data_IF_747956948293
#
_entry.id   IF_747956948293
#
_cell.length_a   1.000
_cell.length_b   1.000
_cell.length_c   1.000
_cell.angle_alpha   90.00
_cell.angle_beta   90.00
_cell.angle_gamma   90.00
#
_symmetry.space_group_name_H-M   'P 1'
#
loop_
_entity.id
_entity.type
_entity.pdbx_description
1 polymer ?
#
# COMPACT_ATOMS: atom_id res chain seq x y z
N UNK A 1 -16.84 -0.36 27.50
CA UNK A 1 -16.93 0.18 25.98
C UNK A 1 -17.14 -1.52 25.44
N UNK A 2 -17.92 -1.52 24.75
CA UNK A 2 -18.13 -2.61 23.98
C UNK A 2 -18.02 -2.50 22.41
N UNK A 3 -17.67 -3.15 21.78
CA UNK A 3 -17.65 -3.12 20.19
C UNK A 3 -18.61 -4.17 19.29
N UNK A 4 -19.04 -4.31 18.08
CA UNK A 4 -20.48 -5.43 18.10
C UNK A 4 -19.15 -5.11 16.73
N UNK A 5 -19.13 -6.63 16.46
CA UNK A 5 -18.74 -6.70 14.95
C UNK A 5 -20.06 -7.57 14.27
N UNK A 6 -20.14 -7.04 12.83
CA UNK A 6 -21.27 -7.47 12.08
C UNK A 6 -20.98 -7.71 10.94
N UNK A 7 -19.97 -8.96 10.69
CA UNK A 7 -19.58 -8.98 9.29
C UNK A 7 -18.00 -8.39 9.03
N UNK A 8 -17.91 -8.00 7.95
CA UNK A 8 -16.74 -6.75 7.82
C UNK A 8 -16.59 -5.38 8.90
N UNK A 9 -17.69 -4.94 9.15
CA UNK A 9 -18.26 -3.90 9.87
C UNK A 9 -18.28 -3.84 10.95
N UNK A 10 -17.95 -2.78 11.90
CA UNK A 10 -18.63 -2.32 13.28
C UNK A 10 -20.20 -1.78 13.66
N UNK A 11 -20.80 -3.30 14.02
CA UNK A 11 -22.31 -3.08 14.06
C UNK A 11 -22.48 -2.74 15.64
N UNK A 12 -23.98 -2.68 15.81
CA UNK A 12 -24.78 -1.53 16.79
C UNK A 12 -25.74 -2.87 17.60
N UNK A 13 -25.85 -3.68 16.90
CA UNK A 13 -27.00 -5.27 17.43
C UNK A 13 -26.20 -6.31 17.98
N UNK A 14 -25.58 -6.30 19.37
CA UNK A 14 -25.29 -7.34 19.99
C UNK A 14 -26.19 -8.72 20.09
N UNK A 15 -27.02 -8.96 19.64
CA UNK A 15 -28.18 -9.91 19.50
C UNK A 15 -27.96 -11.17 18.88
N UNK A 16 -27.83 -12.19 19.88
CA UNK A 16 -27.27 -13.73 19.35
C UNK A 16 -25.14 -13.46 18.83
N UNK A 17 -24.62 -12.04 19.03
CA UNK A 17 -23.32 -12.52 19.04
C UNK A 17 -22.68 -13.18 20.24
N UNK A 18 -21.33 -13.90 19.53
CA UNK A 18 -19.85 -14.49 20.26
C UNK A 18 -19.92 -13.01 21.33
N UNK A 19 -19.56 -13.71 22.44
CA UNK A 19 -18.81 -12.51 23.47
C UNK A 19 -17.45 -12.82 23.81
N UNK A 20 -16.74 -12.10 23.73
CA UNK A 20 -15.57 -12.04 23.73
C UNK A 20 -15.01 -10.73 25.00
N UNK A 21 -14.31 -11.75 26.38
CA UNK A 21 -14.03 -10.14 27.15
C UNK A 21 -12.58 -10.13 27.28
N UNK A 22 -12.20 -8.77 26.79
CA UNK A 22 -11.37 -8.08 26.32
C UNK A 22 -10.16 -7.68 28.27
N UNK A 23 -10.66 -8.15 29.02
CA UNK A 23 -9.65 -8.55 30.33
C UNK A 23 -9.14 -6.99 30.62
N UNK A 24 -9.55 -6.07 30.29
CA UNK A 24 -9.04 -4.32 30.57
C UNK A 24 -8.08 -4.04 29.57
N UNK A 25 -7.79 -5.09 28.42
CA UNK A 25 -7.08 -4.50 27.30
C UNK A 25 -7.56 -3.38 26.63
N UNK A 26 -6.99 -2.56 25.96
CA UNK A 26 -7.18 -1.77 25.15
C UNK A 26 -7.62 -2.30 23.67
N UNK A 27 -8.64 -1.71 23.05
CA UNK A 27 -9.08 -1.95 21.59
C UNK A 27 -9.00 -1.11 21.14
N UNK A 28 -7.76 -1.21 19.60
CA UNK A 28 -7.30 -0.05 19.01
C UNK A 28 -8.01 -0.81 17.56
N UNK A 29 -8.49 0.55 16.80
CA UNK A 29 -8.06 -0.05 14.80
C UNK A 29 -6.93 -0.90 14.47
N UNK A 30 -7.20 -1.74 13.60
CA UNK A 30 -5.74 -2.04 13.24
C UNK A 30 -5.11 -0.89 12.62
N UNK A 31 -3.78 -1.20 12.23
CA UNK A 31 -2.64 -0.50 12.05
C UNK A 31 -2.44 -0.16 10.58
N UNK A 32 -2.32 1.03 10.08
CA UNK A 32 -2.13 1.11 8.61
C UNK A 32 -0.30 2.07 8.49
N UNK A 33 0.63 0.56 7.75
CA UNK A 33 1.48 1.02 7.41
C UNK A 33 1.62 1.82 5.92
N UNK A 34 2.08 2.91 5.87
CA UNK A 34 1.92 3.99 5.15
C UNK A 34 3.41 3.94 4.02
N UNK A 35 4.15 2.84 4.20
CA UNK A 35 5.51 3.00 3.04
C UNK A 35 6.13 1.50 3.15
N UNK A 36 5.19 0.56 2.71
CA UNK A 36 6.52 -0.81 2.69
C UNK A 36 6.77 -0.97 1.46
N UNK A 37 7.99 -1.97 1.27
CA UNK A 37 8.61 -2.87 0.05
C UNK A 37 7.72 -4.21 0.17
N UNK A 38 7.41 -4.32 -0.79
CA UNK A 38 7.19 -6.03 -0.57
C UNK A 38 7.88 -6.83 -1.46
N UNK A 39 8.28 -8.00 -0.23
CA UNK A 39 9.04 -9.20 -0.32
C UNK A 39 8.26 -10.40 -0.43
N UNK A 40 7.49 -10.68 -0.82
CA UNK A 40 6.39 -11.61 -0.68
C UNK A 40 5.38 -12.17 0.49
N UNK A 41 4.63 -12.88 0.75
CA UNK A 41 3.65 -13.21 1.26
C UNK A 41 3.92 -13.11 3.02
N UNK A 42 5.12 -13.52 2.90
CA UNK A 42 6.24 -13.47 4.27
C UNK A 42 6.28 -12.16 5.22
N UNK A 43 6.30 -10.81 4.26
CA UNK A 43 5.96 -9.48 4.28
C UNK A 43 4.87 -9.13 4.93
N UNK A 44 3.77 -10.11 4.65
CA UNK A 44 2.66 -9.17 4.74
C UNK A 44 1.95 -9.88 6.55
N UNK A 45 2.81 -11.88 6.20
CA UNK A 45 2.56 -12.23 7.41
C UNK A 45 2.98 -11.45 8.82
N UNK A 46 4.30 -11.04 8.81
CA UNK A 46 4.72 -10.49 9.64
C UNK A 46 4.47 -8.92 9.86
N UNK A 47 3.58 -8.47 8.86
CA UNK A 47 3.15 -7.12 9.15
C UNK A 47 2.03 -7.56 9.96
N UNK A 48 1.15 -8.55 9.59
CA UNK A 48 -0.04 -9.02 10.07
C UNK A 48 0.32 -9.56 11.95
N UNK A 49 1.27 -10.10 12.06
CA UNK A 49 1.55 -10.17 13.68
C UNK A 49 1.92 -9.05 14.30
N UNK A 50 2.27 -7.81 13.58
CA UNK A 50 2.29 -6.59 14.72
C UNK A 50 1.43 -5.82 14.57
N UNK A 51 -0.30 -6.27 14.28
CA UNK A 51 -1.07 -5.72 14.19
C UNK A 51 -1.36 -4.77 13.46
N UNK A 52 -0.78 -4.55 12.01
CA UNK A 52 -0.84 -4.10 10.37
C UNK A 52 -1.94 -4.42 9.95
N UNK A 53 -3.03 -4.14 9.63
CA UNK A 53 -4.07 -4.78 8.60
C UNK A 53 -3.91 -4.18 7.64
N UNK A 54 -3.48 -3.39 7.12
CA UNK A 54 -3.06 -2.61 5.77
C UNK A 54 -1.96 -1.94 5.07
N UNK A 55 -1.49 -2.34 4.34
CA UNK A 55 0.02 -1.87 4.08
C UNK A 55 -0.20 -0.84 2.37
N UNK A 56 0.70 0.11 2.50
CA UNK A 56 1.08 0.46 1.00
C UNK A 56 2.02 0.48 0.64
N UNK A 57 2.53 -0.37 -0.41
CA UNK A 57 3.22 -0.77 -1.37
C UNK A 57 3.71 0.53 -2.15
N UNK A 58 5.39 0.60 -1.70
CA UNK A 58 5.61 1.65 -2.45
C UNK A 58 6.39 1.69 -3.78
N UNK A 59 6.85 0.22 -4.23
CA UNK A 59 7.46 -0.26 -5.60
C UNK A 59 7.23 -1.87 -5.46
N UNK A 60 6.74 -2.29 -6.33
CA UNK A 60 6.13 -3.45 -6.48
C UNK A 60 6.00 -3.61 -8.59
N UNK A 61 6.40 -4.87 -8.71
CA UNK A 61 5.58 -5.42 -10.35
C UNK A 61 4.36 -6.05 -10.32
N UNK A 62 3.54 -5.50 -10.83
CA UNK A 62 1.74 -5.71 -11.19
C UNK A 62 1.25 -7.31 -10.59
N UNK A 63 2.54 -8.36 -11.34
CA UNK A 63 1.92 -9.71 -10.94
C UNK A 63 2.16 -10.01 -9.44
N UNK A 64 3.27 -9.36 -8.91
CA UNK A 64 3.83 -10.13 -7.37
C UNK A 64 2.42 -9.21 -6.59
N UNK A 65 2.07 -7.87 -7.25
CA UNK A 65 1.21 -7.19 -6.08
C UNK A 65 -0.57 -7.66 -6.59
N UNK A 66 -0.64 -8.64 -7.58
CA UNK A 66 -1.92 -9.64 -8.25
C UNK A 66 -2.09 -10.85 -7.13
N UNK A 67 -0.58 -11.31 -6.87
CA UNK A 67 -0.65 -12.44 -6.34
C UNK A 67 -0.81 -12.41 -5.12
N UNK A 68 -0.58 -11.27 -4.10
CA UNK A 68 -0.80 -11.34 -2.94
C UNK A 68 -2.09 -10.29 -2.22
N UNK A 69 -2.67 -9.58 -3.31
CA UNK A 69 -3.76 -9.15 -2.93
C UNK A 69 -5.38 -10.06 -2.66
N UNK A 70 -6.18 -9.54 -1.53
CA UNK A 70 -6.88 -10.17 -1.48
C UNK A 70 -6.63 -11.91 -0.64
N UNK A 71 -6.21 -11.87 -0.02
CA UNK A 71 -5.02 -12.93 0.39
C UNK A 71 -6.00 -12.83 2.21
N UNK A 72 -6.57 -13.89 2.86
CA UNK A 72 -7.18 -13.96 3.82
C UNK A 72 -5.97 -13.89 4.92
N UNK A 73 -6.26 -13.36 6.19
CA UNK A 73 -5.15 -14.03 7.35
C UNK A 73 -4.29 -13.40 7.65
N UNK A 74 -4.02 -12.65 6.55
CA UNK A 74 -2.62 -11.56 6.32
C UNK A 74 -3.29 -10.60 6.11
N UNK A 75 -1.96 -9.09 6.19
CA UNK A 75 -2.58 -7.90 5.94
C UNK A 75 -2.47 -7.82 4.31
N UNK A 76 -3.55 -7.16 4.54
CA UNK A 76 -4.30 -6.18 3.16
C UNK A 76 -3.46 -5.07 2.81
N UNK A 77 -3.38 -5.27 0.91
CA UNK A 77 -2.17 -4.44 0.52
C UNK A 77 -3.09 -3.57 -0.52
N UNK A 78 -2.78 -2.45 -0.50
CA UNK A 78 -2.07 -1.22 -2.02
C UNK A 78 -1.20 -0.68 -2.22
N UNK A 79 -1.09 -0.83 -3.77
CA UNK A 79 0.12 -0.93 -4.55
C UNK A 79 0.34 0.69 -5.10
N UNK A 80 1.49 1.11 -5.12
CA UNK A 80 1.57 1.76 -6.52
C UNK A 80 2.21 1.74 -7.74
N UNK A 81 2.50 0.23 -7.76
CA UNK A 81 3.14 -0.71 -8.74
C UNK A 81 4.11 0.03 -8.85
N UNK A 82 4.73 0.22 -10.23
CA UNK A 82 5.86 0.78 -10.65
C UNK A 82 5.94 2.08 -10.46
N UNK A 83 7.12 2.60 -9.70
CA UNK A 83 7.07 4.46 -9.72
C UNK A 83 7.44 4.80 -10.51
N UNK A 84 7.21 6.35 -10.57
CA UNK A 84 7.75 7.08 -11.99
C UNK A 84 8.80 8.07 -11.42
N UNK A 85 10.11 8.21 -11.70
CA UNK A 85 10.98 8.84 -11.13
C UNK A 85 11.68 9.52 -12.08
N UNK A 86 12.91 10.61 -12.07
CA UNK A 86 13.85 11.39 -13.03
C UNK A 86 14.79 10.75 -13.35
N UNK A 87 15.47 10.93 -14.27
CA UNK A 87 16.76 10.57 -14.83
C UNK A 87 17.92 10.24 -14.04
N UNK A 88 17.95 11.09 -12.89
CA UNK A 88 19.26 11.77 -12.47
C UNK A 88 19.13 11.24 -10.84
N UNK A 89 18.52 10.90 -10.47
CA UNK A 89 18.57 10.62 -8.90
C UNK A 89 19.40 8.87 -8.80
N UNK A 90 18.86 8.53 -7.57
CA UNK A 90 19.65 7.53 -7.53
C UNK A 90 18.84 6.01 -7.45
N UNK A 91 17.25 6.46 -7.50
CA UNK A 91 16.46 5.68 -8.15
C UNK A 91 16.55 5.14 -9.51
N UNK A 92 16.90 6.00 -9.94
CA UNK A 92 17.26 5.74 -11.70
C UNK A 92 18.42 4.97 -11.84
N UNK A 93 19.02 4.65 -11.17
CA UNK A 93 20.08 3.74 -11.04
C UNK A 93 20.18 2.35 -10.92
N UNK A 94 18.80 2.37 -9.72
CA UNK A 94 18.42 0.33 -9.42
C UNK A 94 16.99 0.44 -9.65
N UNK A 95 16.26 0.88 -10.22
CA UNK A 95 14.55 0.77 -11.27
C UNK A 95 15.29 0.62 -12.71
N UNK A 96 14.70 0.03 -13.45
CA UNK A 96 14.85 0.16 -14.89
C UNK A 96 14.34 1.11 -15.98
N UNK A 97 14.34 1.32 -16.71
CA UNK A 97 14.00 2.53 -17.81
C UNK A 97 12.70 2.91 -17.64
N UNK A 98 11.56 1.61 -17.66
CA UNK A 98 10.22 1.72 -17.99
C UNK A 98 9.81 2.78 -16.25
N UNK A 99 10.92 3.02 -15.36
CA UNK A 99 10.64 3.98 -14.68
C UNK A 99 10.68 5.10 -14.70
N UNK A 100 11.75 5.38 -15.80
CA UNK A 100 12.00 6.76 -15.41
C UNK A 100 11.41 7.60 -16.74
N UNK A 101 10.98 8.40 -16.38
CA UNK A 101 10.14 9.93 -17.38
C UNK A 101 11.56 10.73 -17.53
N UNK A 102 11.66 11.30 -18.68
CA UNK A 102 12.54 12.60 -19.25
C UNK A 102 12.45 12.95 -19.80
N UNK A 103 10.92 13.12 -20.15
CA UNK A 103 10.15 14.36 -20.83
C UNK A 103 8.66 14.13 -20.70
N UNK A 104 8.43 15.46 -20.03
CA UNK A 104 7.10 16.06 -20.02
C UNK A 104 6.13 15.30 -20.38
N UNK A 105 5.81 15.58 -21.72
CA UNK A 105 4.96 14.83 -23.02
C UNK A 105 4.39 13.73 -22.71
N UNK A 106 5.22 12.84 -22.06
CA UNK A 106 5.02 11.24 -21.81
C UNK A 106 4.05 11.34 -20.41
N UNK A 107 3.96 12.10 -19.49
CA UNK A 107 3.63 11.97 -18.33
C UNK A 107 2.49 11.42 -18.56
N UNK A 108 1.54 11.90 -19.06
CA UNK A 108 0.11 11.05 -18.92
C UNK A 108 0.15 9.85 -19.45
N UNK A 109 1.09 9.71 -20.51
CA UNK A 109 0.86 8.15 -21.08
C UNK A 109 1.52 7.69 -19.74
N UNK A 110 2.63 7.34 -18.91
CA UNK A 110 3.27 7.01 -18.00
C UNK A 110 1.75 6.86 -16.61
N UNK A 111 1.17 7.78 -16.80
CA UNK A 111 -0.07 7.51 -15.46
C UNK A 111 -0.89 6.74 -16.60
N UNK A 112 -1.42 6.68 -17.17
CA UNK A 112 -2.48 5.88 -17.82
C UNK A 112 -1.96 4.51 -18.13
N UNK A 113 -0.57 4.05 -17.89
CA UNK A 113 -0.04 3.02 -18.00
C UNK A 113 0.30 2.54 -16.60
N UNK A 114 0.12 3.04 -15.05
CA UNK A 114 -0.06 2.37 -13.76
C UNK A 114 -1.52 2.27 -13.44
N UNK A 115 -2.33 2.76 -13.95
CA UNK A 115 -3.65 2.89 -13.95
C UNK A 115 -4.29 1.25 -14.73
N UNK A 116 -4.02 1.33 -15.92
CA UNK A 116 -3.63 -0.20 -16.62
C UNK A 116 -3.43 -1.23 -16.09
N UNK A 117 -1.90 -0.88 -15.46
CA UNK A 117 -1.64 -1.94 -14.23
C UNK A 117 -2.49 -2.65 -12.94
N UNK A 118 -3.23 -1.78 -12.24
CA UNK A 118 -3.70 -1.64 -11.40
C UNK A 118 -3.74 -1.15 -10.02
N UNK A 119 -2.37 -0.20 -10.27
CA UNK A 119 -1.72 0.99 -9.11
C UNK A 119 -3.24 1.72 -8.79
N UNK A 120 -3.29 1.62 -7.00
CA UNK A 120 -4.59 2.08 -6.53
C UNK A 120 -3.57 3.55 -6.03
N UNK A 121 -2.49 3.96 -6.56
CA UNK A 121 -1.86 5.35 -6.42
C UNK A 121 -0.58 5.84 -7.07
N UNK A 122 -0.50 6.64 -7.30
CA UNK A 122 0.82 6.71 -7.85
C UNK A 122 2.02 7.46 -7.10
N UNK A 123 2.96 6.56 -7.09
CA UNK A 123 4.39 6.98 -6.55
C UNK A 123 5.34 7.79 -7.37
N UNK A 124 5.50 8.95 -7.31
CA UNK A 124 6.46 9.84 -7.81
C UNK A 124 7.97 9.84 -6.89
N UNK A 125 9.03 9.96 -7.20
CA UNK A 125 10.21 10.36 -7.10
C UNK A 125 10.58 11.44 -7.22
N UNK A 126 10.85 12.57 -6.42
CA UNK A 126 11.73 13.44 -6.66
C UNK A 126 12.82 13.64 -5.86
N UNK A 127 13.83 13.20 -6.47
CA UNK A 127 15.09 13.25 -6.48
C UNK A 127 15.52 14.98 -6.73
N UNK A 128 15.93 15.74 -5.70
CA UNK A 128 16.28 17.02 -6.31
C UNK A 128 18.11 16.70 -6.23
N UNK A 129 18.86 17.11 -7.50
CA UNK A 129 20.04 16.85 -7.58
C UNK A 129 20.54 17.29 -5.75
N UNK A 130 20.07 18.25 -4.98
CA UNK A 130 20.65 18.43 -3.93
C UNK A 130 18.98 18.33 -2.39
N UNK A 131 19.06 17.71 -1.73
CA UNK A 131 18.02 17.13 -0.38
C UNK A 131 17.03 17.62 -0.94
N UNK A 132 15.81 16.70 -0.37
CA UNK A 132 14.61 16.41 -0.07
C UNK A 132 13.57 15.43 -1.27
N UNK A 133 13.15 14.26 -0.43
CA UNK A 133 12.03 13.53 -1.11
C UNK A 133 10.90 13.45 -0.90
N UNK A 134 9.62 14.56 -1.45
CA UNK A 134 8.39 14.25 -1.76
C UNK A 134 7.36 13.30 -2.21
N UNK A 135 6.88 12.44 -1.32
CA UNK A 135 6.03 11.47 -1.80
C UNK A 135 4.80 11.89 -1.99
N UNK A 136 4.23 12.15 -3.12
CA UNK A 136 2.91 12.77 -3.34
C UNK A 136 2.35 11.33 -3.63
N UNK A 137 1.15 10.69 -3.04
CA UNK A 137 -0.15 10.11 -3.08
C UNK A 137 -1.48 10.48 -3.80
N UNK A 138 -1.47 10.42 -5.01
CA UNK A 138 -2.99 10.73 -5.44
C UNK A 138 -3.39 9.28 -5.62
N UNK A 139 -5.17 8.88 -4.74
CA UNK A 139 -5.72 7.82 -5.24
C UNK A 139 -6.53 8.02 -6.47
N UNK A 140 -5.77 6.68 -7.24
CA UNK A 140 -6.93 6.15 -8.26
C UNK A 140 -8.26 5.85 -8.05
N UNK A 141 -9.94 6.51 -8.88
CA UNK A 141 -10.66 6.10 -8.50
C UNK A 141 -11.27 4.99 -10.03
#
# INVERSE_FOLDING_TARGET
>A
MTVVIDGDRIGEDPAGGEVLDAGGAVLLPGLIDAHVHLDGLDTLDLLAAHGVTTALDMAAAPEAVAELRGLSGTTDIRSAGMPIIGPGGGHARVLGERAILTDPSHAAAAVAERVAEGADYLKLVLEPMWRQVLVVTYGLR
#
